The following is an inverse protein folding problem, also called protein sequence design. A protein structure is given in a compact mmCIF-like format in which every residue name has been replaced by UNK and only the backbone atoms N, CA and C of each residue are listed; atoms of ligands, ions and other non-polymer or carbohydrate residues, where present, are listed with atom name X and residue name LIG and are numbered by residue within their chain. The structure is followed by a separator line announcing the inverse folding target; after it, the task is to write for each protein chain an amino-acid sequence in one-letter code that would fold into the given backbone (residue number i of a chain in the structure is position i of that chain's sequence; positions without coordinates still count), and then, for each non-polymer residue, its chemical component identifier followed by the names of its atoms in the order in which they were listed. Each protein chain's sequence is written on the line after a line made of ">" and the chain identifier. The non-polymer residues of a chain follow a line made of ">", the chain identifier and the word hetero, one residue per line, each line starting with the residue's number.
data_IF_943267074438
#
_entry.id   IF_943267074438
#
_cell.length_a   1.000
_cell.length_b   1.000
_cell.length_c   1.000
_cell.angle_alpha   90.00
_cell.angle_beta   90.00
_cell.angle_gamma   90.00
#
_symmetry.space_group_name_H-M   'P 1'
#
loop_
_entity.id
_entity.type
_entity.pdbx_description
1 polymer ?
#
# COMPACT_ATOMS: atom_id res chain seq x y z
N UNK A 1 4.55 -51.66 -4.44
CA UNK A 1 3.44 -50.96 -5.22
C UNK A 1 2.63 -50.63 -5.03
N UNK A 2 1.89 -49.50 -4.98
CA UNK A 2 2.37 -47.70 -5.29
C UNK A 2 1.77 -46.90 -4.03
N UNK A 3 2.07 -45.93 -4.15
CA UNK A 3 1.80 -44.49 -3.61
C UNK A 3 1.42 -43.65 -4.73
N UNK A 4 -0.09 -43.33 -4.15
CA UNK A 4 -0.80 -42.57 -4.52
C UNK A 4 -0.37 -40.67 -4.32
N UNK A 5 -0.08 -40.27 -4.79
CA UNK A 5 0.26 -38.91 -4.95
C UNK A 5 -0.66 -38.51 -5.91
N UNK A 6 -1.44 -37.52 -5.38
CA UNK A 6 -2.28 -36.22 -6.09
C UNK A 6 -2.98 -35.52 -5.38
N UNK A 7 -2.87 -34.71 -4.46
CA UNK A 7 -2.33 -33.20 -5.53
C UNK A 7 -2.90 -32.15 -4.89
N UNK A 8 -2.32 -31.14 -3.76
CA UNK A 8 -3.56 -29.97 -3.53
C UNK A 8 -3.49 -29.31 -4.61
N UNK A 9 -4.80 -28.90 -4.36
CA UNK A 9 -4.97 -27.69 -5.70
C UNK A 9 -4.89 -26.77 -5.06
N UNK A 10 -4.10 -25.87 -4.85
CA UNK A 10 -4.38 -24.32 -4.61
C UNK A 10 -2.70 -24.25 -5.26
N UNK A 11 -2.59 -23.68 -6.68
CA UNK A 11 -1.68 -22.78 -6.91
C UNK A 11 -2.54 -22.46 -8.45
N UNK A 12 -3.54 -21.27 -8.32
CA UNK A 12 -3.66 -20.21 -9.93
C UNK A 12 -2.73 -19.21 -9.36
N UNK A 13 -1.05 -19.43 -8.83
CA UNK A 13 -0.94 -18.20 -9.39
C UNK A 13 -0.64 -17.70 -10.60
N UNK A 14 -0.82 -16.30 -10.66
CA UNK A 14 -0.73 -15.45 -11.90
C UNK A 14 0.64 -15.91 -12.02
N UNK A 15 1.70 -15.79 -13.06
CA UNK A 15 2.60 -16.18 -13.50
C UNK A 15 3.74 -14.49 -13.23
N UNK A 16 4.42 -14.75 -12.46
CA UNK A 16 5.01 -13.33 -11.68
C UNK A 16 5.84 -12.75 -13.45
N UNK A 17 5.77 -11.75 -13.68
CA UNK A 17 5.53 -11.19 -15.18
C UNK A 17 7.21 -11.12 -15.06
N UNK A 18 7.90 -11.60 -16.16
CA UNK A 18 9.39 -11.39 -15.88
C UNK A 18 9.94 -9.99 -16.30
N UNK A 19 10.72 -10.13 -15.63
CA UNK A 19 11.82 -8.84 -15.28
C UNK A 19 12.34 -8.11 -16.71
N UNK A 20 11.52 -6.98 -17.08
CA UNK A 20 12.23 -5.98 -17.97
C UNK A 20 10.97 -5.72 -19.09
N UNK A 21 9.90 -6.33 -19.15
CA UNK A 21 8.93 -6.21 -19.86
C UNK A 21 7.95 -5.37 -19.01
N UNK A 22 8.16 -3.96 -19.57
CA UNK A 22 6.83 -2.49 -19.66
C UNK A 22 5.81 -3.33 -19.95
N UNK A 23 4.48 -3.09 -18.78
CA UNK A 23 3.73 -3.25 -19.24
C UNK A 23 2.31 -2.03 -18.77
N UNK A 24 2.14 -2.06 -19.64
CA UNK A 24 1.05 -0.54 -19.10
C UNK A 24 -0.18 -1.24 -18.83
N UNK A 25 0.11 -0.78 -17.10
CA UNK A 25 -1.24 -1.40 -16.11
C UNK A 25 -2.03 -0.05 -16.21
N UNK A 26 -3.18 -0.13 -16.86
CA UNK A 26 -4.39 0.87 -16.89
C UNK A 26 -4.95 0.34 -15.57
N UNK A 27 -5.80 1.07 -14.70
CA UNK A 27 -6.71 0.71 -13.93
C UNK A 27 -5.61 -0.07 -12.32
N UNK A 28 -4.54 0.58 -12.48
CA UNK A 28 -4.15 0.11 -10.53
C UNK A 28 -5.57 0.18 -9.52
N UNK A 29 -6.39 0.01 -9.78
CA UNK A 29 -6.90 0.47 -8.05
C UNK A 29 -7.07 -1.05 -6.92
N UNK A 30 -7.16 -0.84 -5.88
CA UNK A 30 -6.88 -1.85 -4.83
C UNK A 30 -7.98 -2.25 -4.32
N UNK A 31 -9.27 -2.75 -4.50
CA UNK A 31 -10.72 -2.68 -4.26
C UNK A 31 -9.95 -3.90 -2.36
N UNK A 32 -10.58 -2.82 -1.14
CA UNK A 32 -10.21 -3.25 0.14
C UNK A 32 -11.74 -3.85 0.27
N UNK A 33 -12.56 -4.66 -0.54
CA UNK A 33 -13.82 -5.41 0.31
C UNK A 33 -13.69 -6.61 1.15
N UNK A 34 -12.37 -7.57 1.34
CA UNK A 34 -12.30 -8.47 2.08
C UNK A 34 -10.97 -8.38 2.76
N UNK A 35 -9.72 -7.08 2.59
CA UNK A 35 -9.00 -6.78 3.50
C UNK A 35 -8.63 -5.82 4.25
N UNK A 36 -8.23 -6.61 5.62
CA UNK A 36 -8.58 -5.40 6.67
C UNK A 36 -7.18 -4.64 6.86
N UNK A 37 -6.32 -4.96 6.15
CA UNK A 37 -5.11 -3.60 6.51
C UNK A 37 -3.95 -4.58 5.29
N UNK A 38 -3.24 -3.50 4.73
CA UNK A 38 -2.08 -3.44 3.42
C UNK A 38 -0.69 -2.54 4.21
N UNK A 39 0.40 -2.64 4.38
CA UNK A 39 1.87 -2.10 4.33
C UNK A 39 2.14 -2.04 3.35
N UNK A 40 2.57 -0.97 2.41
CA UNK A 40 3.64 -0.74 1.31
C UNK A 40 4.75 -0.12 1.89
N UNK A 41 5.39 -1.22 0.85
CA UNK A 41 6.62 -0.97 1.83
C UNK A 41 7.40 -1.94 0.94
N UNK A 42 8.89 -1.13 0.52
CA UNK A 42 9.80 -2.01 -0.43
C UNK A 42 10.97 -2.79 0.55
N UNK A 43 11.77 -3.46 -0.04
CA UNK A 43 12.74 -3.93 0.52
C UNK A 43 13.87 -3.05 0.80
N UNK A 44 14.78 -2.63 1.71
CA UNK A 44 15.85 -1.61 1.86
C UNK A 44 16.82 -1.54 0.17
N UNK A 45 17.07 -2.65 0.07
CA UNK A 45 17.65 -3.44 -1.30
C UNK A 45 17.42 -3.19 -2.72
N UNK A 46 15.67 -3.00 -3.06
CA UNK A 46 14.80 -2.62 -4.11
C UNK A 46 14.55 -1.02 -4.17
N UNK A 47 14.50 -0.26 -3.03
CA UNK A 47 14.97 1.06 -2.97
C UNK A 47 15.58 1.78 -3.71
N UNK A 48 16.47 1.04 -4.07
CA UNK A 48 18.42 1.46 -4.70
C UNK A 48 17.86 1.39 -5.91
N UNK A 49 17.23 0.48 -6.67
CA UNK A 49 17.21 0.32 -8.17
C UNK A 49 17.31 1.62 -8.40
N UNK A 50 17.91 1.64 -10.13
CA UNK A 50 17.58 3.00 -10.67
C UNK A 50 15.80 3.69 -11.44
N UNK A 51 15.29 2.32 -11.92
CA UNK A 51 14.04 1.72 -12.27
C UNK A 51 12.98 1.82 -10.80
N UNK A 52 12.25 2.65 -10.39
CA UNK A 52 11.67 2.36 -9.32
C UNK A 52 10.40 1.84 -8.70
N UNK A 53 10.93 0.75 -8.26
CA UNK A 53 9.80 -0.27 -7.46
C UNK A 53 9.20 0.25 -5.99
N UNK A 54 9.52 1.25 -5.88
CA UNK A 54 9.20 2.42 -3.89
C UNK A 54 7.88 2.49 -4.39
N UNK A 55 6.99 2.38 -2.69
CA UNK A 55 6.23 2.94 -2.46
C UNK A 55 5.85 4.34 -3.20
N UNK A 56 4.55 4.85 -3.63
CA UNK A 56 4.63 6.37 -4.08
C UNK A 56 4.19 7.42 -3.03
N UNK A 57 5.59 8.27 -3.36
CA UNK A 57 5.12 9.73 -2.29
C UNK A 57 4.17 10.45 -2.33
N UNK A 58 3.00 9.91 -3.55
CA UNK A 58 1.79 10.66 -3.99
C UNK A 58 0.86 9.72 -4.28
N UNK A 59 -0.39 9.33 -3.44
CA UNK A 59 -1.18 8.70 -4.37
C UNK A 59 -3.19 9.23 -3.93
N UNK A 60 -3.68 9.06 -4.95
CA UNK A 60 -5.26 9.40 -4.77
C UNK A 60 -5.58 8.42 -4.43
N UNK A 61 -6.74 8.59 -2.89
CA UNK A 61 -8.10 7.55 -3.14
C UNK A 61 -9.57 8.07 -3.49
N UNK A 62 -10.27 7.27 -4.18
CA UNK A 62 -11.36 7.81 -4.77
C UNK A 62 -11.98 6.72 -3.92
N UNK A 63 -13.23 7.88 -3.30
CA UNK A 63 -14.56 7.06 -3.06
C UNK A 63 -15.35 6.89 -4.50
N UNK A 64 -15.45 5.35 -5.10
CA UNK A 64 -16.49 5.42 -6.05
C UNK A 64 -17.84 5.61 -5.99
N UNK A 65 -18.70 5.46 -4.85
CA UNK A 65 -20.01 6.25 -4.66
C UNK A 65 -20.17 7.56 -4.39
N UNK A 66 -18.91 8.52 -3.84
CA UNK A 66 -19.71 10.16 -3.86
C UNK A 66 -18.83 10.33 -5.36
N UNK A 67 -18.10 9.88 -5.75
CA UNK A 67 -17.20 10.46 -6.82
C UNK A 67 -15.72 11.19 -5.79
N UNK A 68 -16.11 11.23 -4.42
CA UNK A 68 -14.76 12.59 -3.86
C UNK A 68 -13.09 11.65 -4.01
N UNK A 69 -12.54 12.42 -4.33
CA UNK A 69 -10.99 12.00 -4.14
C UNK A 69 -10.16 12.90 -3.78
N UNK A 70 -8.99 12.72 -2.48
CA UNK A 70 -8.69 12.77 -1.93
C UNK A 70 -6.92 12.06 -1.91
N UNK A 71 -6.34 13.62 -2.13
CA UNK A 71 -4.88 13.24 -2.39
C UNK A 71 -4.14 12.89 -0.56
N UNK A 72 -3.20 11.86 -0.99
CA UNK A 72 -2.25 12.11 0.38
C UNK A 72 -0.50 12.20 -0.23
N UNK A 73 0.10 13.45 0.71
CA UNK A 73 1.17 13.32 0.29
C UNK A 73 2.41 12.73 1.41
N UNK A 74 3.49 12.19 1.44
CA UNK A 74 4.08 11.78 2.25
C UNK A 74 5.61 12.64 2.24
N UNK A 75 6.09 13.03 3.36
CA UNK A 75 6.97 13.87 3.24
C UNK A 75 8.16 13.29 4.12
N UNK A 76 9.53 12.30 4.11
CA UNK A 76 10.11 11.95 4.60
C UNK A 76 10.18 10.07 5.56
N UNK A 77 8.56 9.83 5.55
CA UNK A 77 8.76 8.29 5.27
C UNK A 77 8.65 7.73 4.00
N UNK A 78 9.17 6.23 4.34
CA UNK A 78 9.43 5.52 3.46
C UNK A 78 8.26 4.24 2.96
N UNK A 79 8.03 4.27 3.98
CA UNK A 79 6.62 3.27 4.05
C UNK A 79 5.45 3.57 4.34
N UNK A 80 4.19 3.06 3.59
CA UNK A 80 2.65 4.02 4.09
C UNK A 80 2.24 2.67 4.60
N UNK A 81 0.87 3.11 5.74
CA UNK A 81 -0.03 2.16 5.79
C UNK A 81 -1.57 2.10 5.04
N UNK A 82 -2.51 1.13 4.69
CA UNK A 82 -3.97 1.52 4.54
C UNK A 82 -4.42 -0.09 5.13
N UNK A 83 -5.49 0.67 6.04
CA UNK A 83 -6.30 -0.21 7.01
C UNK A 83 -7.49 0.24 6.18
N UNK A 84 -8.33 -0.48 6.61
CA UNK A 84 -10.16 -0.43 6.99
C UNK A 84 -10.62 -1.66 7.47
N UNK A 85 -11.79 -1.20 8.26
CA UNK A 85 -12.23 -2.57 9.09
C UNK A 85 -13.19 -3.16 8.43
N UNK A 86 -13.18 -3.18 7.09
CA UNK A 86 -13.97 -3.86 5.82
C UNK A 86 -15.37 -4.04 6.50
N UNK A 87 -16.00 -5.12 6.63
CA UNK A 87 -17.24 -5.50 6.96
C UNK A 87 -17.39 -5.28 8.52
N UNK A 88 -16.67 -5.14 9.21
CA UNK A 88 -16.51 -5.35 10.97
C UNK A 88 -16.73 -3.22 11.14
N UNK A 89 -16.86 -2.50 10.28
CA UNK A 89 -16.90 -0.76 10.50
C UNK A 89 -18.36 -0.56 11.45
N UNK A 90 -18.98 -1.63 11.42
CA UNK A 90 -20.09 -1.54 12.54
C UNK A 90 -19.78 -1.63 13.90
N UNK A 91 -18.54 -2.19 14.18
CA UNK A 91 -17.92 -1.94 15.29
C UNK A 91 -17.11 -0.74 15.77
N UNK A 92 -17.12 0.10 15.15
CA UNK A 92 -16.04 1.22 15.25
C UNK A 92 -16.69 2.60 14.71
N UNK A 93 -17.99 2.41 14.19
CA UNK A 93 -18.61 3.93 14.01
C UNK A 93 -20.13 3.00 13.24
N UNK A 94 -21.07 4.20 12.82
CA UNK A 94 -21.77 4.04 11.83
C UNK A 94 -21.64 4.40 10.12
N UNK A 95 -20.00 5.00 9.89
CA UNK A 95 -20.04 4.97 8.40
C UNK A 95 -18.52 4.29 8.43
N UNK A 96 -18.39 4.77 6.97
CA UNK A 96 -17.54 3.48 6.60
C UNK A 96 -15.67 4.57 6.26
N UNK A 97 -14.75 4.22 6.79
CA UNK A 97 -13.51 5.07 6.56
C UNK A 97 -12.50 4.06 6.23
N UNK A 98 -11.29 4.66 5.95
CA UNK A 98 -9.85 4.37 5.73
C UNK A 98 -8.82 4.90 6.59
N UNK A 99 -8.38 4.15 7.14
CA UNK A 99 -6.78 4.58 8.03
C UNK A 99 -5.80 4.43 6.92
N UNK A 100 -5.07 5.66 6.63
CA UNK A 100 -4.19 5.94 5.72
C UNK A 100 -2.66 6.78 6.41
N UNK A 101 -1.84 6.24 6.77
CA UNK A 101 -0.63 6.90 6.98
C UNK A 101 0.78 6.58 6.33
N UNK A 102 1.32 7.96 6.73
CA UNK A 102 3.15 7.29 6.53
C UNK A 102 3.41 6.93 7.75
N UNK A 103 4.76 5.90 7.67
CA UNK A 103 5.04 4.99 8.06
C UNK A 103 6.51 4.40 8.16
N UNK A 104 7.38 4.22 9.00
CA UNK A 104 8.84 3.42 9.04
C UNK A 104 8.69 2.19 9.50
N UNK A 105 8.67 0.95 8.61
CA UNK A 105 8.09 0.01 9.35
C UNK A 105 8.88 -0.86 9.52
N UNK A 106 9.83 -1.21 7.90
CA UNK A 106 10.51 -2.24 7.36
C UNK A 106 12.27 -1.43 7.97
N UNK A 107 12.44 0.02 7.81
CA UNK A 107 13.77 0.35 8.67
C UNK A 107 12.98 1.40 10.03
N UNK A 108 14.34 1.40 10.76
CA UNK A 108 14.15 2.35 11.73
C UNK A 108 14.60 3.86 11.22
N UNK A 109 14.13 4.97 11.58
CA UNK A 109 15.29 6.15 11.50
C UNK A 109 15.81 6.28 12.24
N UNK A 110 16.99 6.44 12.20
CA UNK A 110 17.89 6.69 13.13
C UNK A 110 18.40 8.37 13.38
N UNK A 111 18.43 8.99 14.19
CA UNK A 111 18.38 10.21 14.21
C UNK A 111 19.76 10.25 15.47
N UNK A 112 20.66 10.76 14.98
CA UNK A 112 22.04 11.38 15.65
C UNK A 112 22.18 12.26 16.77
N UNK A 113 23.01 12.35 17.63
CA UNK A 113 22.95 13.84 18.48
C UNK A 113 22.94 15.03 17.34
N UNK A 114 22.02 15.90 17.23
CA UNK A 114 22.33 17.02 17.12
C UNK A 114 21.50 17.28 15.21
N UNK A 115 21.12 15.83 15.06
CA UNK A 115 20.34 16.11 13.70
C UNK A 115 19.00 16.08 13.85
N UNK A 116 18.29 17.07 12.93
CA UNK A 116 16.78 16.89 13.12
C UNK A 116 16.24 16.30 12.01
N UNK A 117 14.71 15.55 12.45
CA UNK A 117 14.75 14.57 11.39
C UNK A 117 12.84 15.39 11.13
N UNK A 118 12.79 15.29 10.10
CA UNK A 118 10.92 15.75 9.47
C UNK A 118 10.48 15.10 8.76
N UNK A 119 9.09 14.82 9.14
CA UNK A 119 8.29 13.99 8.23
C UNK A 119 7.02 14.54 8.51
N UNK A 120 6.15 14.75 7.42
CA UNK A 120 4.75 15.12 7.50
C UNK A 120 3.89 13.91 6.50
N UNK A 121 2.75 14.24 6.31
CA UNK A 121 1.55 13.81 5.60
C UNK A 121 0.10 14.64 5.38
N UNK A 122 -0.28 15.45 4.23
CA UNK A 122 -0.53 16.26 3.46
C UNK A 122 -1.77 15.81 2.88
N UNK A 123 -3.04 15.85 3.37
CA UNK A 123 -4.22 15.41 2.63
C UNK A 123 -4.55 16.31 1.66
N UNK A 124 -4.80 16.43 0.35
CA UNK A 124 -5.21 17.62 -0.78
C UNK A 124 -6.69 17.36 -1.14
N UNK A 125 -7.53 17.85 -1.05
CA UNK A 125 -8.74 17.68 -1.38
C UNK A 125 -9.28 18.56 -2.37
N UNK A 126 -10.18 18.16 -3.64
CA UNK A 126 -9.74 19.13 -5.11
C UNK A 126 -11.70 19.91 -4.45
N UNK A 127 -12.14 19.61 -3.63
CA UNK A 127 -13.62 20.65 -2.93
C UNK A 127 -13.28 21.45 -1.74
N UNK A 128 -12.08 21.67 -1.37
CA UNK A 128 -12.32 22.54 -0.19
C UNK A 128 -11.27 23.59 -0.55
#
# INVERSE_FOLDING_TARGET
>A
MKRDDSGGWFSSGDEEPRQGVWVVKENQYTILKKKVSRVYAMPPKERKKRIYSTAPSKFITIDQYSGLGFRLVRLGFKDFYQCSPGGMYEKFGRDYFLCMGAASMLVPVVVNPVEEWRGAQVIEHDNL
#
